data_IF_930660458034
#
_entry.id   IF_930660458034
#
_cell.length_a   1.000
_cell.length_b   1.000
_cell.length_c   1.000
_cell.angle_alpha   90.00
_cell.angle_beta   90.00
_cell.angle_gamma   90.00
#
_symmetry.space_group_name_H-M   'P 1'
#
loop_
_entity.id
_entity.type
_entity.pdbx_description
1 polymer ?
#
# COMPACT_ATOMS: atom_id res chain seq x y z
N UNK A 1 -0.66 -0.38 -32.12
CA UNK A 1 0.23 -1.32 -30.53
C UNK A 1 0.72 -0.41 -29.99
N UNK A 2 0.15 -0.03 -28.72
CA UNK A 2 0.66 0.63 -27.72
C UNK A 2 1.31 -0.33 -27.42
N UNK A 3 3.23 -0.20 -26.44
CA UNK A 3 3.69 -0.82 -26.22
C UNK A 3 3.55 -0.10 -24.61
N UNK A 4 3.00 -1.13 -23.81
CA UNK A 4 2.73 -0.97 -22.44
C UNK A 4 4.13 -1.13 -21.87
N UNK A 5 4.71 -0.20 -21.41
CA UNK A 5 5.73 -0.04 -20.64
C UNK A 5 5.85 -0.58 -19.73
N UNK A 6 6.98 -1.72 -19.44
CA UNK A 6 6.94 -2.73 -18.22
C UNK A 6 7.32 -1.34 -16.65
N UNK A 7 6.63 -1.16 -15.86
CA UNK A 7 6.52 -0.47 -14.55
C UNK A 7 7.48 -1.73 -13.68
N UNK A 8 8.11 -2.13 -13.70
CA UNK A 8 9.43 -2.13 -13.34
C UNK A 8 10.46 -1.88 -12.70
N UNK A 9 9.80 -0.38 -12.50
CA UNK A 9 11.23 0.99 -12.35
C UNK A 9 11.89 0.17 -11.04
N UNK A 10 12.99 -0.46 -10.86
CA UNK A 10 14.40 -0.63 -9.50
C UNK A 10 14.02 0.60 -8.65
N UNK A 11 13.33 0.88 -8.17
CA UNK A 11 13.09 2.15 -7.07
C UNK A 11 14.51 1.76 -5.81
N UNK A 12 15.76 2.14 -6.18
CA UNK A 12 16.99 2.40 -5.29
C UNK A 12 15.95 3.38 -4.19
N UNK A 13 15.65 2.64 -3.38
CA UNK A 13 15.14 3.50 -1.84
C UNK A 13 16.07 3.43 -1.05
N UNK A 14 17.29 4.10 -1.39
CA UNK A 14 18.89 3.93 -0.53
C UNK A 14 18.29 4.33 0.92
N UNK A 15 17.48 5.78 1.10
CA UNK A 15 17.05 5.49 2.73
C UNK A 15 15.40 5.48 2.32
N UNK A 16 14.73 4.14 3.16
CA UNK A 16 13.40 4.08 3.36
C UNK A 16 13.22 5.07 4.75
N UNK A 17 12.01 6.16 4.65
CA UNK A 17 11.55 6.56 6.28
C UNK A 17 10.85 5.81 6.65
N UNK A 18 9.57 5.38 5.73
CA UNK A 18 8.25 4.62 6.10
C UNK A 18 8.13 3.28 5.70
N UNK A 19 7.67 2.29 6.59
CA UNK A 19 7.81 0.97 6.06
C UNK A 19 7.11 0.63 5.14
N UNK A 20 5.81 0.98 5.06
CA UNK A 20 5.12 0.84 4.23
C UNK A 20 4.50 1.31 3.06
N UNK A 21 4.25 0.68 1.85
CA UNK A 21 4.23 1.31 0.75
C UNK A 21 2.22 0.84 0.04
N UNK A 22 1.86 1.75 0.44
CA UNK A 22 0.25 1.73 0.87
C UNK A 22 -0.84 2.04 -0.73
N UNK A 23 -1.38 2.02 -1.11
CA UNK A 23 -2.36 1.76 -2.47
C UNK A 23 -3.25 1.29 -2.13
N UNK A 24 -4.33 2.83 -2.63
CA UNK A 24 -5.88 2.32 -2.70
C UNK A 24 -6.18 2.62 -4.21
N UNK A 25 -7.34 2.04 -4.61
CA UNK A 25 -8.23 2.66 -5.67
C UNK A 25 -9.63 3.22 -4.67
N UNK A 26 -10.45 4.48 -5.30
CA UNK A 26 -11.44 4.67 -4.75
C UNK A 26 -12.37 5.46 -5.49
N UNK A 27 -13.32 4.85 -6.05
CA UNK A 27 -13.94 5.15 -6.90
C UNK A 27 -15.89 5.38 -6.27
N UNK A 28 -16.56 6.20 -7.14
CA UNK A 28 -17.75 7.03 -6.35
C UNK A 28 -18.58 7.33 -8.04
N UNK A 29 -19.94 7.61 -7.65
CA UNK A 29 -20.99 8.19 -7.69
C UNK A 29 -20.91 8.96 -9.02
N UNK A 30 -20.79 9.83 -7.97
CA UNK A 30 -20.99 11.76 -8.44
C UNK A 30 -19.35 12.03 -8.57
N UNK A 31 -19.52 13.28 -10.18
CA UNK A 31 -17.46 13.97 -10.26
C UNK A 31 -17.57 14.33 -9.15
N UNK A 32 -16.26 14.40 -8.57
CA UNK A 32 -16.04 15.68 -7.74
C UNK A 32 -14.36 16.26 -7.90
N UNK A 33 -14.49 17.18 -8.43
CA UNK A 33 -13.83 18.10 -9.42
C UNK A 33 -12.17 18.69 -8.29
N UNK A 34 -13.03 18.99 -7.16
CA UNK A 34 -11.32 19.37 -6.45
C UNK A 34 -11.10 18.13 -5.67
N UNK A 35 -11.43 17.02 -5.63
CA UNK A 35 -11.03 15.83 -4.43
C UNK A 35 -9.20 15.57 -4.71
N UNK A 36 -8.98 15.19 -5.38
CA UNK A 36 -7.66 15.04 -5.59
C UNK A 36 -6.61 16.19 -4.96
N UNK A 37 -7.00 17.71 -5.03
CA UNK A 37 -6.20 18.57 -4.03
C UNK A 37 -6.73 18.30 -2.32
N UNK A 38 -8.06 18.01 -2.30
CA UNK A 38 -9.02 17.80 -0.67
C UNK A 38 -7.89 16.88 -0.09
N UNK A 39 -7.41 15.34 -1.18
CA UNK A 39 -7.04 14.67 -0.95
C UNK A 39 -5.16 14.64 -0.52
N UNK A 40 -4.55 15.59 -1.50
CA UNK A 40 -3.08 15.45 -1.47
C UNK A 40 -3.05 16.70 -0.22
N UNK A 41 -3.96 17.78 -0.07
CA UNK A 41 -3.60 18.43 1.59
C UNK A 41 -4.24 17.89 3.16
N UNK A 42 -5.05 16.73 2.26
CA UNK A 42 -5.46 16.04 3.94
C UNK A 42 -4.69 14.89 4.22
N UNK A 43 -3.75 14.11 2.99
CA UNK A 43 -2.91 13.07 3.62
C UNK A 43 -1.35 13.63 3.32
N UNK A 44 -1.37 14.77 3.22
CA UNK A 44 0.36 15.40 2.74
C UNK A 44 1.09 14.85 4.53
N UNK A 45 0.17 15.29 5.55
CA UNK A 45 1.29 14.75 6.93
C UNK A 45 1.21 13.83 7.08
N UNK A 46 0.62 12.46 6.49
CA UNK A 46 0.69 11.27 6.90
C UNK A 46 1.80 10.22 6.53
N UNK A 47 2.67 10.43 5.42
CA UNK A 47 3.57 10.40 4.94
C UNK A 47 4.50 10.78 4.30
N UNK A 48 5.23 10.17 3.10
CA UNK A 48 6.14 10.49 1.96
C UNK A 48 5.64 9.99 1.00
N UNK A 49 5.93 10.50 -0.27
CA UNK A 49 5.82 10.04 -1.52
C UNK A 49 4.40 9.83 -1.97
N UNK A 50 3.49 10.59 -1.37
CA UNK A 50 1.73 10.65 -1.56
C UNK A 50 1.84 11.32 -3.39
N UNK A 51 0.90 9.87 -4.46
CA UNK A 51 0.46 10.53 -5.21
C UNK A 51 -0.97 9.91 -5.26
N UNK A 52 -1.98 11.40 -6.07
CA UNK A 52 -3.31 10.86 -6.24
C UNK A 52 -3.06 11.22 -7.70
N UNK A 53 -3.74 10.58 -7.97
CA UNK A 53 -3.99 10.64 -9.98
C UNK A 53 -5.68 9.81 -10.13
N UNK A 54 -6.39 10.30 -11.53
CA UNK A 54 -7.16 9.42 -11.51
C UNK A 54 -8.10 10.43 -12.53
N UNK A 55 -9.67 10.08 -12.22
CA UNK A 55 -10.56 11.01 -12.51
C UNK A 55 -11.54 11.59 -11.98
N UNK A 56 -12.45 12.52 -12.14
CA UNK A 56 -13.62 12.87 -11.08
C UNK A 56 -14.13 11.62 -10.56
N UNK A 57 -14.36 10.60 -11.08
CA UNK A 57 -15.13 8.99 -10.75
C UNK A 57 -14.15 8.24 -10.20
N UNK A 58 -13.37 8.09 -10.01
CA UNK A 58 -12.05 7.05 -9.95
C UNK A 58 -10.88 7.43 -9.87
N UNK A 59 -10.36 7.45 -8.22
CA UNK A 59 -9.29 8.17 -8.31
C UNK A 59 -7.76 6.70 -7.66
N UNK A 60 -6.94 6.90 -7.88
CA UNK A 60 -5.65 5.81 -7.51
C UNK A 60 -5.07 6.69 -6.53
N UNK A 61 -4.39 6.02 -5.71
CA UNK A 61 -3.56 6.51 -4.30
C UNK A 61 -2.54 5.95 -3.88
N UNK A 62 -1.29 6.47 -3.79
CA UNK A 62 0.04 5.78 -3.39
C UNK A 62 0.84 6.46 -2.29
N UNK A 63 1.12 5.66 -1.00
CA UNK A 63 1.55 6.65 -0.11
C UNK A 63 2.90 5.81 0.84
N UNK A 64 3.88 6.31 1.04
CA UNK A 64 4.67 5.48 1.88
C UNK A 64 4.02 5.96 3.43
N UNK A 65 3.72 5.57 4.20
CA UNK A 65 3.34 5.61 5.65
C UNK A 65 3.88 4.54 6.25
N UNK A 66 4.01 4.60 8.13
CA UNK A 66 3.74 3.46 8.95
C UNK A 66 2.55 3.12 9.18
N UNK A 67 1.31 3.78 8.93
CA UNK A 67 -0.24 3.90 9.34
C UNK A 67 -0.74 3.93 8.55
N UNK A 68 -0.77 2.06 7.47
CA UNK A 68 -1.99 2.26 6.59
C UNK A 68 -3.54 2.04 6.47
N UNK A 69 -3.47 1.86 7.83
CA UNK A 69 -5.17 1.57 8.09
C UNK A 69 -5.45 2.78 7.95
N UNK A 70 -4.91 3.88 8.98
CA UNK A 70 -5.04 5.28 9.27
C UNK A 70 -5.30 5.90 7.60
N UNK A 71 -4.60 5.60 6.24
CA UNK A 71 -4.77 6.22 5.13
C UNK A 71 -6.43 5.36 4.77
N UNK A 72 -6.41 4.24 5.02
CA UNK A 72 -7.65 3.63 4.28
C UNK A 72 -9.31 4.15 5.06
N UNK A 73 -8.77 4.48 6.47
CA UNK A 73 -10.41 4.77 7.32
C UNK A 73 -10.32 6.42 7.11
N UNK A 74 -9.19 7.53 6.58
CA UNK A 74 -9.29 8.62 6.15
C UNK A 74 -10.07 8.83 4.44
N UNK A 75 -10.16 7.62 3.79
CA UNK A 75 -10.35 7.78 2.25
C UNK A 75 -11.88 7.36 2.47
N UNK A 76 -12.55 6.56 3.31
CA UNK A 76 -13.91 6.20 3.50
C UNK A 76 -14.96 7.12 3.30
N UNK A 77 -14.72 8.07 4.25
CA UNK A 77 -15.90 8.79 4.07
C UNK A 77 -15.89 9.50 2.68
N UNK A 78 -15.07 9.61 1.60
CA UNK A 78 -14.86 10.01 0.18
C UNK A 78 -15.13 9.31 -0.72
N UNK A 79 -15.26 7.65 -0.62
CA UNK A 79 -16.23 7.13 -1.74
C UNK A 79 -15.74 5.19 -1.58
N UNK A 80 -16.11 4.30 -2.26
CA UNK A 80 -15.97 3.07 -2.04
C UNK A 80 -14.41 3.00 -2.53
N UNK A 81 -13.68 2.13 -1.45
CA UNK A 81 -12.46 1.37 -1.70
C UNK A 81 -12.49 -0.23 -2.55
N UNK A 82 -12.47 -0.26 -3.54
CA UNK A 82 -12.66 -1.23 -4.30
C UNK A 82 -11.16 -1.79 -4.44
N UNK A 83 -9.64 -0.74 -3.90
CA UNK A 83 -8.86 -2.07 -3.80
C UNK A 83 -8.01 -1.26 -2.84
N UNK A 84 -7.23 -2.09 -1.94
CA UNK A 84 -6.30 -1.85 -1.21
C UNK A 84 -5.13 -2.82 -1.29
N UNK A 85 -4.23 -1.85 -0.99
CA UNK A 85 -2.36 -3.06 -1.07
C UNK A 85 -1.77 -2.22 -0.18
N UNK A 86 -1.09 -3.02 0.69
CA UNK A 86 -0.35 -2.46 1.78
C UNK A 86 1.30 -3.38 1.56
N UNK A 87 2.33 -2.85 1.26
CA UNK A 87 3.58 -3.88 1.07
C UNK A 87 4.55 -2.81 2.02
N UNK A 88 5.35 -4.19 2.59
CA UNK A 88 6.30 -4.11 3.63
C UNK A 88 7.53 -3.77 2.81
N UNK A 89 8.15 -2.34 2.56
CA UNK A 89 9.37 -2.03 1.94
C UNK A 89 10.72 -3.02 2.56
N UNK A 90 10.56 -2.06 3.66
CA UNK A 90 11.88 -2.37 5.11
C UNK A 90 12.05 -3.91 4.28
N UNK A 91 11.25 -4.94 4.52
CA UNK A 91 11.54 -6.09 4.68
C UNK A 91 11.93 -6.60 3.58
N UNK A 92 11.27 -6.16 2.15
CA UNK A 92 11.20 -6.38 0.87
C UNK A 92 12.84 -5.84 0.72
N UNK A 93 13.63 -4.85 0.90
CA UNK A 93 14.93 -4.54 0.85
C UNK A 93 15.76 -5.50 1.51
N UNK A 94 15.75 -5.71 2.83
CA UNK A 94 15.86 -6.74 3.62
C UNK A 94 16.13 -7.82 3.42
N UNK A 95 15.36 -8.50 2.03
CA UNK A 95 15.61 -9.71 1.50
C UNK A 95 16.11 -9.90 0.42
N UNK A 96 16.27 -8.50 -0.54
CA UNK A 96 17.47 -8.20 -1.40
C UNK A 96 18.83 -8.08 -1.06
N UNK A 97 19.13 -7.68 -0.25
CA UNK A 97 20.39 -7.03 0.25
C UNK A 97 21.45 -8.02 1.36
N UNK A 98 20.12 -8.80 2.43
CA UNK A 98 20.86 -9.27 3.23
C UNK A 98 20.03 -10.60 3.35
N UNK A 99 20.01 -11.63 2.74
CA UNK A 99 18.90 -12.53 2.46
C UNK A 99 19.78 -13.47 3.71
N UNK A 100 19.35 -13.89 4.63
CA UNK A 100 20.08 -14.49 6.35
C UNK A 100 19.59 -16.06 6.31
N UNK A 101 18.66 -17.00 5.60
CA UNK A 101 18.75 -18.19 5.19
C UNK A 101 18.36 -18.55 3.61
N UNK A 102 18.60 -19.63 3.97
CA UNK A 102 18.63 -20.68 2.33
C UNK A 102 17.38 -21.03 1.99
N UNK A 103 16.83 -20.92 2.75
CA UNK A 103 15.19 -21.12 2.34
C UNK A 103 14.27 -19.80 2.64
N UNK A 104 13.40 -20.30 2.12
CA UNK A 104 11.78 -19.03 2.19
C UNK A 104 11.26 -19.42 3.45
N UNK A 105 10.71 -18.59 4.64
CA UNK A 105 9.51 -18.41 5.14
C UNK A 105 8.13 -17.97 4.75
N UNK A 106 7.07 -18.48 4.60
CA UNK A 106 6.26 -18.38 4.43
C UNK A 106 4.76 -18.47 5.10
N UNK A 107 4.16 -17.46 5.57
CA UNK A 107 2.99 -17.39 6.17
C UNK A 107 1.88 -16.69 6.00
N UNK A 108 0.53 -16.81 6.02
CA UNK A 108 -0.47 -15.67 6.45
C UNK A 108 -0.95 -14.93 6.89
N UNK A 109 -1.18 -13.80 6.70
CA UNK A 109 -2.37 -12.78 7.98
C UNK A 109 -2.69 -13.11 9.11
N UNK A 110 -3.42 -14.28 9.04
CA UNK A 110 -4.12 -15.27 10.37
C UNK A 110 -3.13 -15.24 11.40
N UNK A 111 -1.74 -15.53 10.99
CA UNK A 111 -0.98 -15.91 11.74
C UNK A 111 -0.23 -15.09 12.92
N UNK A 112 -0.69 -15.29 14.14
CA UNK A 112 -0.49 -14.25 14.83
C UNK A 112 1.34 -14.44 15.46
N UNK A 113 2.08 -13.90 14.63
CA UNK A 113 3.79 -13.70 14.84
C UNK A 113 3.80 -12.35 15.11
N UNK A 114 4.76 -12.21 16.60
CA UNK A 114 5.14 -10.83 16.70
C UNK A 114 6.04 -10.62 15.49
N UNK A 115 6.19 -9.02 15.38
CA UNK A 115 6.97 -8.62 13.81
C UNK A 115 8.45 -8.22 14.19
N UNK A 116 8.68 -8.64 15.52
CA UNK A 116 10.11 -8.70 16.30
C UNK A 116 10.55 -9.87 15.17
N UNK A 117 9.86 -10.94 15.09
CA UNK A 117 9.60 -12.90 14.78
C UNK A 117 10.13 -12.96 13.89
N UNK A 118 8.96 -11.75 12.87
CA UNK A 118 8.83 -12.07 11.55
C UNK A 118 10.12 -11.50 10.69
N UNK A 119 10.69 -10.27 11.10
CA UNK A 119 11.58 -9.60 11.06
C UNK A 119 13.19 -10.21 11.20
N UNK A 120 13.09 -10.96 12.11
CA UNK A 120 14.16 -11.74 12.27
C UNK A 120 14.34 -13.36 11.71
N UNK A 121 13.34 -13.55 11.69
CA UNK A 121 13.75 -14.80 10.32
C UNK A 121 13.38 -13.99 9.29
N UNK A 122 13.30 -13.43 8.65
CA UNK A 122 12.67 -12.70 7.58
C UNK A 122 11.29 -13.50 7.02
N UNK A 123 10.39 -14.27 7.87
CA UNK A 123 9.36 -14.40 7.42
C UNK A 123 8.11 -13.60 6.51
N UNK A 124 7.77 -14.28 5.47
CA UNK A 124 6.93 -13.64 4.42
C UNK A 124 5.59 -13.55 5.11
N UNK A 125 4.98 -12.62 5.15
CA UNK A 125 2.97 -13.29 5.02
C UNK A 125 2.27 -12.72 4.01
N UNK A 126 1.47 -13.41 3.21
CA UNK A 126 0.63 -13.31 2.22
C UNK A 126 -0.77 -13.14 3.05
N UNK A 127 -0.89 -11.61 2.46
CA UNK A 127 -2.52 -11.09 3.23
C UNK A 127 -3.68 -11.77 2.80
N UNK A 128 -4.67 -11.99 3.52
CA UNK A 128 -5.95 -12.82 3.82
C UNK A 128 -6.75 -11.55 3.16
N UNK A 129 -7.22 -11.66 2.46
CA UNK A 129 -8.34 -10.52 1.68
C UNK A 129 -9.66 -11.08 2.09
N UNK A 130 -10.18 -9.98 2.75
CA UNK A 130 -11.83 -9.94 2.90
C UNK A 130 -12.40 -9.31 2.28
N UNK A 131 -13.70 -9.48 1.75
CA UNK A 131 -14.36 -9.31 1.00
C UNK A 131 -16.10 -9.11 1.35
N UNK A 132 -16.76 -7.53 1.43
CA UNK A 132 -18.09 -7.59 2.36
C UNK A 132 -18.73 -6.80 1.02
N UNK A 133 -19.76 -7.65 0.48
CA UNK A 133 -19.98 -6.94 -0.75
C UNK A 133 -19.23 -6.20 -1.49
N UNK A 134 -18.87 -4.70 -1.85
CA UNK A 134 -18.15 -4.37 -3.15
C UNK A 134 -17.00 -3.66 -2.33
N UNK A 135 -16.51 -4.05 -1.21
CA UNK A 135 -15.29 -3.54 -0.68
C UNK A 135 -14.20 -4.96 -0.19
N UNK A 136 -13.15 -4.43 0.08
CA UNK A 136 -12.07 -5.10 -0.13
C UNK A 136 -11.54 -4.84 1.42
N UNK A 137 -10.76 -5.75 2.46
CA UNK A 137 -10.02 -5.27 3.20
C UNK A 137 -8.93 -6.42 3.60
N UNK A 138 -7.55 -5.70 4.02
CA UNK A 138 -6.54 -6.73 4.23
C UNK A 138 -6.29 -6.55 5.64
#
# INVERSE_FOLDING_TARGET
>A
MVKVQDINSSISHENITFRYCTEAMLVREQAHSTLQDVLRNKLASYGDSLVVAGSHKKLRLHIHTDTPAKIFSLLEPYGLITFQKVDDMVMQKELVNNRQQSIGLLTDSICDIPKEIQDKYQIQSVPVKIQFGEQYFL
#
